data_IF_833850902319
#
_entry.id   IF_833850902319
#
_cell.length_a   1.000
_cell.length_b   1.000
_cell.length_c   1.000
_cell.angle_alpha   90.00
_cell.angle_beta   90.00
_cell.angle_gamma   90.00
#
_symmetry.space_group_name_H-M   'P 1'
#
loop_
_entity.id
_entity.type
_entity.pdbx_description
1 polymer ?
#
# COMPACT_ATOMS: atom_id res chain seq x y z
N UNK A 1 -2.24 24.16 32.46
CA UNK A 1 -0.83 24.64 31.76
C UNK A 1 -1.05 24.19 30.48
N UNK A 2 -1.60 25.22 29.25
CA UNK A 2 -2.14 24.91 27.95
C UNK A 2 -0.65 25.33 27.13
N UNK A 3 -0.33 24.27 27.01
CA UNK A 3 0.79 23.89 26.18
C UNK A 3 0.58 25.28 24.42
N UNK A 4 1.25 25.85 24.29
CA UNK A 4 1.25 27.22 23.50
C UNK A 4 1.34 26.46 21.92
N UNK A 5 1.83 24.97 21.84
CA UNK A 5 1.92 24.41 20.44
C UNK A 5 0.69 24.09 19.83
N UNK A 6 -0.29 23.76 20.73
CA UNK A 6 -1.56 22.82 19.85
C UNK A 6 -2.32 23.64 18.88
N UNK A 7 -1.58 23.41 18.05
CA UNK A 7 -2.27 23.36 16.30
C UNK A 7 -3.91 22.94 16.70
N UNK A 8 -5.10 23.77 17.05
CA UNK A 8 -6.14 23.03 16.53
C UNK A 8 -6.69 22.73 15.85
N UNK A 9 -6.34 21.69 15.04
CA UNK A 9 -7.19 21.16 13.92
C UNK A 9 -8.40 21.03 13.89
N UNK A 10 -9.33 22.17 12.93
CA UNK A 10 -10.39 21.81 12.59
C UNK A 10 -11.15 20.48 13.29
N UNK A 11 -12.79 20.65 13.89
CA UNK A 11 -13.18 19.22 14.02
C UNK A 11 -13.53 19.12 12.26
N UNK A 12 -13.23 17.78 12.04
CA UNK A 12 -13.68 17.07 11.06
C UNK A 12 -15.33 17.05 10.42
N UNK A 13 -16.41 17.38 12.21
CA UNK A 13 -17.63 17.52 11.62
C UNK A 13 -17.81 18.20 11.45
N UNK A 14 -16.72 19.69 11.14
CA UNK A 14 -17.13 20.64 10.72
C UNK A 14 -16.68 20.88 9.33
N UNK A 15 -15.88 20.43 9.09
CA UNK A 15 -15.51 20.74 7.61
C UNK A 15 -16.33 20.67 6.70
N UNK A 16 -16.76 21.76 5.88
CA UNK A 16 -17.53 22.05 4.98
C UNK A 16 -17.04 20.86 3.53
N UNK A 17 -18.06 20.27 2.75
CA UNK A 17 -18.06 19.46 1.92
C UNK A 17 -18.26 20.06 0.62
N UNK A 18 -17.24 19.83 -0.39
CA UNK A 18 -17.34 19.75 -1.74
C UNK A 18 -17.70 18.96 -2.34
N UNK A 19 -18.54 18.42 -3.98
CA UNK A 19 -18.87 17.63 -4.43
C UNK A 19 -19.35 18.14 -6.11
N UNK A 20 -18.96 17.92 -6.55
CA UNK A 20 -19.25 17.90 -8.15
C UNK A 20 -20.19 16.76 -8.53
N UNK A 21 -21.70 17.02 -8.93
CA UNK A 21 -22.09 15.50 -9.77
C UNK A 21 -22.83 16.28 -10.77
N UNK A 22 -23.07 16.07 -12.25
CA UNK A 22 -23.43 16.36 -13.49
C UNK A 22 -23.26 17.84 -13.62
N UNK A 23 -24.03 18.44 -14.00
CA UNK A 23 -23.60 20.10 -14.05
C UNK A 23 -23.95 20.38 -12.72
N UNK A 24 -23.97 19.94 -11.84
CA UNK A 24 -24.25 20.48 -10.25
C UNK A 24 -22.88 20.70 -9.17
N UNK A 25 -22.94 21.86 -8.56
CA UNK A 25 -21.73 22.08 -7.41
C UNK A 25 -22.60 21.95 -6.28
N UNK A 26 -22.23 20.86 -5.79
CA UNK A 26 -22.77 20.93 -4.21
C UNK A 26 -22.17 21.43 -2.79
N UNK A 27 -22.38 21.87 -2.40
CA UNK A 27 -22.04 22.32 -1.08
C UNK A 27 -22.64 21.91 -0.06
N UNK A 28 -22.14 21.61 0.75
CA UNK A 28 -22.58 21.72 2.15
C UNK A 28 -21.76 22.49 3.55
N UNK A 29 -22.51 23.18 3.98
CA UNK A 29 -21.71 24.18 5.17
C UNK A 29 -21.48 23.73 6.16
N UNK A 30 -20.67 24.36 7.03
CA UNK A 30 -20.24 23.94 8.23
C UNK A 30 -21.43 23.46 9.64
N UNK A 31 -22.84 23.81 9.47
CA UNK A 31 -23.91 23.74 9.79
C UNK A 31 -24.71 22.55 8.82
N UNK A 32 -24.70 21.72 8.04
CA UNK A 32 -24.90 21.18 7.36
C UNK A 32 -26.11 20.93 6.51
N UNK A 33 -25.97 22.56 5.74
CA UNK A 33 -27.16 23.45 4.67
C UNK A 33 -26.25 22.81 3.92
N UNK A 34 -27.06 21.98 2.64
CA UNK A 34 -26.69 22.05 1.31
C UNK A 34 -27.63 22.63 0.40
N UNK A 35 -26.60 23.56 -0.55
CA UNK A 35 -26.80 23.97 -1.31
C UNK A 35 -25.78 24.05 -3.21
N UNK A 36 -26.21 24.46 -4.11
CA UNK A 36 -25.92 24.52 -5.29
C UNK A 36 -25.24 25.96 -5.74
N UNK A 37 -23.88 26.31 -5.55
CA UNK A 37 -23.61 27.57 -5.67
C UNK A 37 -23.44 27.69 -6.99
N UNK A 38 -23.47 28.90 -7.79
CA UNK A 38 -21.75 28.91 -9.16
C UNK A 38 -20.85 28.92 -8.80
N UNK A 39 -20.22 28.77 -10.22
CA UNK A 39 -18.33 29.34 -9.74
C UNK A 39 -17.74 30.32 -8.75
N UNK A 40 -18.88 31.70 -8.61
CA UNK A 40 -18.54 32.39 -8.50
C UNK A 40 -18.65 32.28 -6.83
N UNK A 41 -19.18 31.76 -6.38
CA UNK A 41 -19.82 31.96 -4.81
C UNK A 41 -18.95 30.31 -4.77
N UNK A 42 -19.14 29.50 -5.12
CA UNK A 42 -17.88 28.36 -4.99
C UNK A 42 -16.95 28.81 -4.62
N UNK A 43 -16.25 29.60 -5.45
CA UNK A 43 -14.94 30.01 -5.22
C UNK A 43 -14.64 31.31 -3.96
N UNK A 44 -15.11 31.56 -3.90
CA UNK A 44 -15.77 32.35 -2.40
C UNK A 44 -15.43 31.57 -1.37
N UNK A 45 -16.21 30.30 -0.97
CA UNK A 45 -16.68 29.47 0.51
C UNK A 45 -15.66 28.74 0.04
N UNK A 46 -14.62 28.14 -1.56
CA UNK A 46 -13.41 27.76 -0.86
C UNK A 46 -11.79 28.47 -0.24
N UNK A 47 -12.13 29.91 -0.61
CA UNK A 47 -10.97 30.78 0.18
C UNK A 47 -11.33 30.85 0.93
N UNK A 48 -12.30 30.31 1.90
CA UNK A 48 -12.36 30.67 3.24
C UNK A 48 -11.38 29.53 4.37
N UNK A 49 -11.33 28.43 3.56
CA UNK A 49 -10.75 27.67 4.39
C UNK A 49 -10.56 26.02 4.04
N UNK A 50 -10.35 24.96 4.77
CA UNK A 50 -10.39 23.30 4.62
C UNK A 50 -11.30 23.11 4.16
N UNK A 51 -11.42 22.22 2.78
CA UNK A 51 -12.88 21.57 2.65
C UNK A 51 -12.27 20.66 2.01
N UNK A 52 -13.68 19.10 2.50
CA UNK A 52 -13.33 17.79 2.76
C UNK A 52 -14.34 17.68 0.72
N UNK A 53 -13.71 17.03 0.26
CA UNK A 53 -14.13 16.08 -0.93
C UNK A 53 -13.81 15.12 -1.74
N UNK A 54 -14.07 14.57 -2.37
CA UNK A 54 -13.12 13.49 -3.08
C UNK A 54 -12.67 13.57 -4.72
N UNK A 55 -11.60 13.38 -4.91
CA UNK A 55 -10.60 13.62 -6.07
C UNK A 55 -10.47 15.32 -6.35
N UNK A 56 -9.37 15.46 -5.86
CA UNK A 56 -9.16 17.32 -6.08
C UNK A 56 -9.01 17.33 -7.32
N UNK A 57 -8.18 16.53 -8.14
CA UNK A 57 -7.82 17.43 -9.50
C UNK A 57 -9.42 17.60 -10.30
N UNK A 58 -10.28 16.24 -9.96
CA UNK A 58 -11.46 16.04 -11.15
C UNK A 58 -12.37 17.61 -9.90
N UNK A 59 -12.07 17.47 -9.00
CA UNK A 59 -13.17 18.91 -8.53
C UNK A 59 -12.74 20.08 -8.72
N UNK A 60 -11.68 19.84 -8.83
CA UNK A 60 -10.68 21.96 -9.68
C UNK A 60 -11.56 21.84 -10.95
N UNK A 61 -11.24 20.76 -11.50
CA UNK A 61 -11.60 21.41 -13.17
C UNK A 61 -12.63 21.38 -12.54
N UNK A 62 -14.08 20.49 -12.44
CA UNK A 62 -15.70 21.07 -12.27
C UNK A 62 -15.97 21.94 -11.76
N UNK A 63 -15.05 22.67 -10.32
CA UNK A 63 -15.09 23.89 -9.99
C UNK A 63 -14.79 25.77 -11.07
N UNK A 64 -13.47 25.01 -11.76
CA UNK A 64 -13.15 25.86 -12.69
C UNK A 64 -11.94 26.89 -11.79
N UNK A 65 -11.91 26.76 -10.61
CA UNK A 65 -10.81 27.31 -10.01
C UNK A 65 -9.80 26.26 -9.20
N UNK A 66 -8.23 26.28 -8.62
CA UNK A 66 -8.11 25.78 -8.01
C UNK A 66 -8.43 25.65 -6.66
N UNK A 67 -7.44 24.31 -5.79
CA UNK A 67 -8.42 24.33 -4.56
C UNK A 67 -7.08 23.42 -3.74
N UNK A 68 -6.42 24.65 -3.04
CA UNK A 68 -5.37 24.39 -2.44
C UNK A 68 -5.12 23.75 -0.87
N UNK A 69 -6.23 24.40 -0.31
CA UNK A 69 -6.90 23.95 0.97
C UNK A 69 -7.66 22.89 1.21
N UNK A 70 -7.27 21.72 1.53
CA UNK A 70 -8.40 20.53 1.29
C UNK A 70 -8.00 18.87 1.87
N UNK A 71 -9.15 18.33 2.17
CA UNK A 71 -9.19 16.65 2.61
C UNK A 71 -9.42 16.11 1.47
N UNK A 72 -8.58 15.19 0.48
CA UNK A 72 -9.24 14.66 -0.05
C UNK A 72 -9.00 13.27 0.31
N UNK A 73 -10.43 12.44 0.37
CA UNK A 73 -10.74 11.45 0.78
C UNK A 73 -9.86 10.35 -0.29
N UNK A 74 -10.07 10.40 -1.19
CA UNK A 74 -9.29 9.57 -1.80
C UNK A 74 -7.73 9.05 -1.80
N UNK A 75 -6.72 10.11 -0.84
CA UNK A 75 -5.18 10.39 -0.41
C UNK A 75 -5.90 9.44 0.44
N UNK A 76 -6.80 9.72 1.67
CA UNK A 76 -7.27 9.25 3.15
C UNK A 76 -7.71 7.48 2.14
N UNK A 77 -7.87 6.84 1.74
CA UNK A 77 -8.56 5.83 1.13
C UNK A 77 -6.86 5.18 0.98
N UNK A 78 -6.51 5.52 -0.06
CA UNK A 78 -5.06 5.16 -0.75
C UNK A 78 -3.90 5.14 0.33
N UNK A 79 -3.68 5.31 1.40
CA UNK A 79 -3.20 5.48 2.72
C UNK A 79 -3.92 4.47 4.20
N UNK A 80 -4.83 4.44 4.09
CA UNK A 80 -5.98 3.29 4.89
C UNK A 80 -5.66 1.79 4.69
N UNK A 81 -5.80 1.96 3.25
CA UNK A 81 -6.46 0.86 2.52
C UNK A 81 -5.41 0.30 0.99
N UNK A 82 -4.38 0.42 1.22
CA UNK A 82 -3.08 0.34 0.54
C UNK A 82 -3.45 -0.72 -0.82
N UNK A 83 -2.84 -0.51 -1.92
CA UNK A 83 -3.32 -1.22 -2.59
C UNK A 83 -4.76 -1.83 -3.19
N UNK A 84 -5.44 -1.41 -2.55
CA UNK A 84 -6.96 -2.20 -2.67
C UNK A 84 -7.42 -1.21 -3.90
N UNK A 85 -8.12 -1.56 -5.10
CA UNK A 85 -9.13 -0.80 -5.73
C UNK A 85 -10.21 -0.26 -5.58
N UNK A 86 -10.29 0.70 -6.12
CA UNK A 86 -11.56 1.75 -5.74
C UNK A 86 -11.98 2.23 -6.94
N UNK A 87 -13.10 2.76 -7.52
CA UNK A 87 -13.31 3.64 -8.68
C UNK A 87 -13.51 5.36 -7.53
N UNK A 88 -12.74 6.34 -8.43
CA UNK A 88 -12.79 7.69 -7.81
C UNK A 88 -13.91 8.11 -7.62
N UNK A 89 -14.63 7.60 -6.70
CA UNK A 89 -16.11 8.70 -6.68
C UNK A 89 -16.47 8.09 -5.34
N UNK A 90 -17.58 8.77 -4.50
CA UNK A 90 -18.13 8.71 -3.59
C UNK A 90 -19.09 7.11 -3.18
N UNK A 91 -19.56 6.80 -4.89
CA UNK A 91 -20.15 5.43 -4.71
C UNK A 91 -19.52 4.29 -4.63
N UNK A 92 -17.72 4.38 -5.23
CA UNK A 92 -16.92 3.59 -5.59
C UNK A 92 -16.69 3.35 -4.18
N UNK A 93 -15.85 4.44 -3.30
CA UNK A 93 -15.69 4.34 -2.25
C UNK A 93 -16.61 3.72 -0.88
N UNK A 94 -17.94 3.84 -1.31
CA UNK A 94 -19.05 3.51 -0.49
C UNK A 94 -18.60 1.66 -0.42
N UNK A 95 -19.19 1.71 -1.56
CA UNK A 95 -18.88 0.23 -2.25
C UNK A 95 -17.67 -0.71 -1.61
N UNK A 96 -16.33 -0.22 -1.40
CA UNK A 96 -15.56 -1.06 -0.95
C UNK A 96 -15.73 -0.43 0.58
N UNK A 97 -15.98 0.08 1.21
CA UNK A 97 -16.36 0.10 2.47
C UNK A 97 -17.93 -0.34 3.06
N UNK A 98 -18.49 -0.81 2.23
CA UNK A 98 -19.68 -1.82 2.28
C UNK A 98 -20.42 -0.67 3.40
N UNK A 99 -20.45 0.63 2.59
CA UNK A 99 -21.66 1.81 2.96
C UNK A 99 -23.03 1.28 1.90
N UNK A 100 -24.28 1.97 2.53
CA UNK A 100 -25.69 2.66 1.41
C UNK A 100 -24.82 3.08 0.13
N UNK A 101 -25.65 2.74 -0.55
CA UNK A 101 -25.00 3.33 -1.99
C UNK A 101 -25.66 4.39 -2.59
N UNK A 102 -25.13 5.28 -2.85
CA UNK A 102 -26.54 6.95 -2.74
C UNK A 102 -26.27 6.58 -4.11
N UNK A 103 -27.65 7.71 -3.80
CA UNK A 103 -28.79 7.36 -5.06
C UNK A 103 -28.50 8.94 -6.10
N UNK A 104 -27.93 10.05 -5.64
CA UNK A 104 -27.97 11.12 -6.16
C UNK A 104 -26.83 11.98 -5.84
N UNK A 105 -26.23 13.26 -6.35
CA UNK A 105 -25.00 14.00 -5.56
C UNK A 105 -25.45 14.38 -4.30
N UNK A 106 -26.53 14.78 -4.00
CA UNK A 106 -26.10 15.24 -1.98
C UNK A 106 -26.00 13.93 -1.68
N UNK A 107 -26.18 12.82 -1.83
CA UNK A 107 -26.35 11.49 -1.05
C UNK A 107 -24.72 11.00 -1.52
N UNK A 108 -24.16 11.03 -2.28
CA UNK A 108 -22.75 11.42 -2.59
C UNK A 108 -21.96 12.05 -2.11
N UNK A 109 -22.26 13.65 -1.77
CA UNK A 109 -21.43 14.51 -0.83
C UNK A 109 -21.78 14.71 0.56
N UNK A 110 -22.52 13.92 1.19
CA UNK A 110 -23.11 14.06 2.81
C UNK A 110 -22.80 12.05 2.76
N UNK A 111 -22.28 11.40 2.13
CA UNK A 111 -21.29 10.56 2.31
C UNK A 111 -19.90 10.32 2.83
N UNK A 112 -19.12 11.44 2.09
CA UNK A 112 -17.71 12.00 2.00
C UNK A 112 -17.60 12.19 3.93
N UNK A 113 -17.79 12.78 4.64
CA UNK A 113 -17.53 12.66 6.33
C UNK A 113 -17.43 11.55 6.46
N UNK A 114 -18.77 10.29 6.04
CA UNK A 114 -19.03 9.19 6.96
C UNK A 114 -18.04 8.02 6.25
N UNK A 115 -17.40 8.22 5.11
CA UNK A 115 -16.36 7.24 4.18
C UNK A 115 -15.24 7.67 5.26
N UNK A 116 -14.54 9.24 5.52
CA UNK A 116 -13.72 9.96 6.36
C UNK A 116 -13.45 9.06 7.72
N UNK A 117 -14.55 9.06 8.14
CA UNK A 117 -14.32 8.70 9.51
C UNK A 117 -14.55 6.97 9.65
N UNK A 118 -15.22 5.95 8.52
CA UNK A 118 -14.86 4.86 8.40
C UNK A 118 -13.31 4.61 8.48
N UNK A 119 -13.23 5.26 7.25
CA UNK A 119 -11.37 5.23 6.73
C UNK A 119 -10.22 5.45 8.28
N UNK A 120 -10.54 6.14 9.19
CA UNK A 120 -9.91 7.05 10.14
C UNK A 120 -10.22 5.70 11.23
N UNK A 121 -11.36 4.99 11.61
CA UNK A 121 -11.99 4.05 12.55
C UNK A 121 -11.31 2.62 12.07
N UNK A 122 -11.16 2.22 10.86
CA UNK A 122 -10.29 1.19 10.27
C UNK A 122 -9.14 1.11 10.89
N UNK A 123 -8.65 2.47 10.69
CA UNK A 123 -6.96 2.44 11.17
C UNK A 123 -6.79 2.38 12.75
N UNK A 124 -7.59 2.85 13.20
CA UNK A 124 -7.72 2.89 14.55
C UNK A 124 -7.45 1.37 14.77
N UNK A 125 -8.54 0.48 14.64
CA UNK A 125 -8.77 -0.38 14.85
C UNK A 125 -8.03 -1.68 14.15
N UNK A 126 -7.01 -1.11 13.07
CA UNK A 126 -6.04 -1.86 12.48
C UNK A 126 -5.03 -2.78 13.51
N UNK A 127 -4.49 -3.94 13.07
CA UNK A 127 -3.80 -4.39 14.52
C UNK A 127 -2.37 -3.70 14.74
N UNK A 128 -1.77 -3.99 15.71
CA UNK A 128 -1.10 -2.76 16.87
C UNK A 128 0.39 -2.52 15.50
N UNK A 129 1.19 -3.65 15.20
CA UNK A 129 1.92 -3.93 14.13
C UNK A 129 1.45 -2.29 12.85
N UNK A 130 0.86 -2.76 12.68
CA UNK A 130 -0.03 -1.72 11.22
C UNK A 130 -0.06 -0.80 11.64
N UNK A 131 -0.67 -0.38 12.99
CA UNK A 131 -1.14 0.86 13.15
C UNK A 131 -0.05 1.17 14.07
N UNK A 132 1.05 0.99 14.39
CA UNK A 132 2.09 1.62 15.01
C UNK A 132 2.98 2.21 13.05
N UNK A 133 2.92 1.21 12.15
CA UNK A 133 3.47 1.43 10.84
C UNK A 133 2.98 2.67 10.40
N UNK A 134 1.64 2.85 10.47
CA UNK A 134 0.95 3.86 10.04
C UNK A 134 0.88 5.30 10.67
N UNK A 135 1.30 5.16 12.20
CA UNK A 135 1.53 6.15 12.80
C UNK A 135 2.69 6.92 12.72
N UNK A 136 3.52 6.14 12.23
CA UNK A 136 4.98 6.41 11.89
C UNK A 136 5.09 6.91 10.31
N UNK A 137 4.28 6.77 9.88
CA UNK A 137 4.15 7.23 8.20
C UNK A 137 3.46 8.36 7.78
N UNK A 138 2.11 8.67 8.65
CA UNK A 138 1.49 9.68 9.48
C UNK A 138 2.45 10.91 9.54
N UNK A 139 3.11 10.39 10.58
CA UNK A 139 4.32 11.43 11.35
C UNK A 139 5.01 12.23 10.07
N UNK A 140 5.80 11.59 9.40
CA UNK A 140 6.44 11.62 8.42
C UNK A 140 5.71 12.81 7.26
N UNK A 141 4.61 12.52 7.05
CA UNK A 141 3.73 12.92 5.52
C UNK A 141 3.13 14.23 6.43
N UNK A 142 3.05 14.23 7.66
CA UNK A 142 2.39 16.04 8.57
C UNK A 142 3.65 16.54 8.48
N UNK A 143 4.84 16.17 9.12
CA UNK A 143 6.08 16.99 8.88
C UNK A 143 6.45 17.44 6.93
N UNK A 144 5.82 16.69 5.86
CA UNK A 144 5.90 17.33 4.66
C UNK A 144 4.45 18.10 4.01
N UNK A 145 3.84 18.48 5.37
CA UNK A 145 3.05 18.92 4.77
C UNK A 145 1.37 18.19 4.19
N UNK A 146 1.11 17.09 4.47
CA UNK A 146 0.52 16.19 4.39
C UNK A 146 -1.33 16.99 5.24
N UNK A 147 -2.42 16.95 4.55
CA UNK A 147 -3.69 17.85 4.99
C UNK A 147 -4.19 16.10 6.26
N UNK A 148 -4.10 15.38 5.59
CA UNK A 148 -4.69 14.60 6.25
C UNK A 148 -3.81 13.79 7.71
N UNK A 149 -2.38 14.05 7.41
CA UNK A 149 -1.71 13.68 8.62
C UNK A 149 -1.83 13.98 9.84
N UNK A 150 -2.19 15.28 10.51
CA UNK A 150 -2.54 15.85 11.92
C UNK A 150 -3.85 15.30 12.16
N UNK A 151 -4.94 14.59 11.50
CA UNK A 151 -6.04 13.88 11.35
C UNK A 151 -6.12 12.41 12.24
N UNK A 152 -5.06 11.82 10.90
CA UNK A 152 -4.64 10.64 11.53
C UNK A 152 -3.89 10.47 13.21
N UNK A 153 -2.75 11.22 13.65
CA UNK A 153 -2.29 11.73 14.47
C UNK A 153 -3.16 11.40 15.48
N UNK A 154 -4.09 12.67 15.68
CA UNK A 154 -5.12 12.73 16.73
C UNK A 154 -5.61 11.54 16.88
N UNK A 155 -6.44 10.77 15.86
CA UNK A 155 -7.22 9.93 15.73
C UNK A 155 -6.80 8.70 16.38
N UNK A 156 -5.28 8.53 16.31
CA UNK A 156 -4.30 7.41 16.57
C UNK A 156 -4.05 7.77 18.06
N UNK A 157 -4.22 9.05 18.61
CA UNK A 157 -3.49 9.32 19.95
C UNK A 157 -2.01 9.51 19.65
N UNK A 158 -1.40 9.99 18.53
CA UNK A 158 -0.25 10.59 18.60
C UNK A 158 0.24 11.84 18.67
N UNK A 159 1.56 12.10 19.38
CA UNK A 159 1.96 13.48 19.22
C UNK A 159 2.22 14.17 17.81
N UNK A 160 1.81 15.50 17.43
CA UNK A 160 2.22 16.62 16.59
C UNK A 160 3.83 16.42 16.20
N UNK A 161 4.41 16.05 14.69
CA UNK A 161 5.98 16.32 14.93
C UNK A 161 6.30 17.68 15.41
N UNK A 162 7.66 17.89 15.88
CA UNK A 162 8.50 19.29 15.54
C UNK A 162 7.98 19.37 14.50
N UNK A 163 8.50 20.89 14.10
CA UNK A 163 8.43 21.79 13.13
C UNK A 163 9.62 21.45 12.02
N UNK A 164 9.80 20.72 10.67
CA UNK A 164 10.93 20.40 10.49
C UNK A 164 10.73 19.47 8.91
N UNK A 165 12.10 19.31 8.75
CA UNK A 165 11.85 18.33 7.26
C UNK A 165 11.51 16.91 8.03
N UNK A 166 10.75 16.15 6.89
CA UNK A 166 9.93 14.80 6.91
C UNK A 166 10.75 14.03 7.27
N UNK A 167 11.47 13.13 8.19
CA UNK A 167 12.09 11.94 8.45
C UNK A 167 11.62 11.05 7.73
N UNK A 168 12.25 10.61 6.22
CA UNK A 168 12.19 9.45 5.62
C UNK A 168 12.31 8.04 6.58
N UNK A 169 13.39 8.11 7.25
CA UNK A 169 13.14 6.73 7.97
C UNK A 169 11.71 6.26 8.93
N UNK A 170 10.58 6.62 8.94
CA UNK A 170 9.61 5.99 9.35
C UNK A 170 8.79 5.77 8.58
N UNK A 171 9.35 5.59 7.44
CA UNK A 171 8.90 5.31 6.14
C UNK A 171 9.53 3.79 5.73
N UNK A 172 10.27 3.28 6.33
CA UNK A 172 11.80 2.31 5.90
C UNK A 172 11.11 1.01 6.08
N UNK A 173 10.64 0.83 4.73
CA UNK A 173 9.80 -0.42 4.48
C UNK A 173 10.51 -1.82 3.72
N UNK A 174 11.75 -1.87 4.62
CA UNK A 174 12.46 -2.94 4.65
C UNK A 174 12.42 -3.29 6.07
N UNK A 175 12.77 -2.78 7.14
CA UNK A 175 12.15 -3.01 8.62
C UNK A 175 11.12 -3.87 8.21
N UNK A 176 10.33 -4.24 7.64
CA UNK A 176 9.44 -5.77 7.49
C UNK A 176 10.39 -7.09 7.12
N UNK A 177 11.02 -6.65 6.51
CA UNK A 177 12.15 -8.22 6.34
C UNK A 177 12.73 -8.78 7.48
N UNK A 178 13.10 -9.78 7.08
CA UNK A 178 13.22 -10.39 8.29
C UNK A 178 14.88 -10.07 8.28
N UNK A 179 15.56 -10.71 9.03
CA UNK A 179 17.07 -10.39 8.75
C UNK A 179 17.57 -11.95 8.31
N UNK A 180 18.01 -11.39 7.10
CA UNK A 180 18.69 -12.44 6.37
C UNK A 180 20.17 -12.31 6.64
N UNK A 181 20.53 -13.83 6.97
CA UNK A 181 22.22 -14.08 7.12
C UNK A 181 22.87 -14.37 5.90
N UNK A 182 23.66 -13.62 5.12
CA UNK A 182 24.72 -14.00 3.95
C UNK A 182 25.26 -15.11 4.26
N UNK A 183 25.15 -16.07 5.41
CA UNK A 183 25.98 -17.61 5.81
C UNK A 183 24.91 -18.18 6.10
N UNK A 184 24.90 -18.83 4.73
CA UNK A 184 24.66 -20.55 4.58
C UNK A 184 26.10 -21.43 4.99
N UNK A 185 26.02 -21.85 5.97
CA UNK A 185 27.05 -23.09 5.61
C UNK A 185 27.04 -23.66 4.83
N UNK A 186 28.26 -23.43 3.80
CA UNK A 186 27.98 -24.65 2.81
C UNK A 186 28.58 -26.02 3.31
N UNK A 187 28.09 -27.03 2.79
CA UNK A 187 28.31 -28.38 3.19
C UNK A 187 29.66 -28.15 2.00
N UNK A 188 30.79 -29.13 2.83
CA UNK A 188 32.21 -29.08 2.18
C UNK A 188 31.65 -29.87 0.52
N UNK A 189 32.07 -29.51 -0.71
CA UNK A 189 31.44 -30.09 -1.59
C UNK A 189 31.44 -31.96 -1.58
N UNK A 190 30.67 -32.56 -1.77
CA UNK A 190 30.53 -33.90 -1.44
C UNK A 190 31.27 -35.15 -2.44
N UNK A 191 32.04 -35.90 -2.33
CA UNK A 191 32.96 -36.53 -2.85
C UNK A 191 31.85 -37.92 -3.54
N UNK A 192 30.88 -38.24 -3.35
CA UNK A 192 30.01 -39.24 -3.48
C UNK A 192 30.15 -39.52 -5.06
N UNK A 193 30.29 -40.49 -5.64
CA UNK A 193 30.23 -41.10 -6.91
C UNK A 193 29.32 -40.79 -7.42
N UNK A 194 28.89 -40.72 -8.73
CA UNK A 194 27.51 -41.05 -9.58
C UNK A 194 27.75 -42.74 -9.71
N UNK A 195 26.48 -42.89 -9.23
CA UNK A 195 26.81 -44.79 -9.24
C UNK A 195 25.88 -45.19 -10.86
N UNK A 196 26.22 -45.88 -11.58
CA UNK A 196 25.69 -46.78 -12.88
C UNK A 196 24.28 -46.30 -13.11
N UNK A 197 23.92 -47.09 -11.86
CA UNK A 197 22.25 -47.51 -11.78
C UNK A 197 21.43 -45.92 -11.07
N UNK A 198 21.79 -45.35 -10.76
CA UNK A 198 21.60 -44.13 -10.57
C UNK A 198 21.35 -42.97 -11.60
N UNK A 199 22.60 -43.27 -12.67
CA UNK A 199 22.65 -42.65 -13.63
C UNK A 199 21.37 -43.08 -14.94
N UNK A 200 21.11 -44.30 -14.83
CA UNK A 200 20.27 -44.82 -15.34
C UNK A 200 19.26 -44.60 -15.16
N UNK A 201 18.62 -44.53 -14.01
CA UNK A 201 17.47 -43.98 -13.09
C UNK A 201 16.86 -42.73 -13.15
N UNK A 202 18.18 -41.73 -13.40
CA UNK A 202 18.30 -39.92 -13.25
C UNK A 202 17.64 -39.88 -15.32
N UNK A 203 18.21 -40.36 -16.03
CA UNK A 203 18.17 -40.50 -17.34
C UNK A 203 16.29 -40.87 -17.86
N UNK A 204 15.91 -42.25 -16.87
CA UNK A 204 14.48 -42.27 -17.02
C UNK A 204 14.03 -41.39 -16.60
N UNK A 205 14.19 -40.98 -15.61
CA UNK A 205 13.00 -39.65 -15.11
C UNK A 205 13.20 -38.43 -15.77
N UNK A 206 14.33 -37.69 -16.43
CA UNK A 206 14.46 -36.66 -17.42
C UNK A 206 13.57 -37.20 -18.73
N UNK A 207 13.55 -38.14 -19.24
CA UNK A 207 12.93 -38.57 -20.92
C UNK A 207 11.12 -38.87 -20.52
N UNK A 208 10.64 -39.32 -19.08
CA UNK A 208 9.43 -39.35 -18.75
C UNK A 208 8.72 -40.83 -19.55
N UNK A 209 7.67 -41.07 -18.82
CA UNK A 209 7.13 -42.25 -19.09
C UNK A 209 6.78 -42.82 -20.68
N UNK A 210 6.66 -41.73 -21.31
CA UNK A 210 6.27 -41.08 -22.86
C UNK A 210 7.47 -41.52 -23.81
N UNK A 211 8.51 -41.70 -23.43
CA UNK A 211 9.81 -41.69 -24.01
C UNK A 211 10.20 -43.66 -24.70
N UNK A 212 10.33 -43.28 -25.67
CA UNK A 212 11.19 -44.92 -26.18
C UNK A 212 12.26 -45.09 -25.70
N UNK A 213 12.25 -46.42 -24.69
CA UNK A 213 13.47 -47.22 -24.29
C UNK A 213 14.75 -47.28 -25.41
N UNK A 214 16.20 -46.35 -25.40
CA UNK A 214 16.68 -46.47 -26.09
C UNK A 214 18.10 -47.16 -25.15
N UNK A 215 18.04 -48.45 -25.09
CA UNK A 215 19.12 -49.15 -23.84
C UNK A 215 20.35 -48.28 -24.08
N UNK A 216 21.10 -48.54 -25.65
CA UNK A 216 22.39 -47.94 -25.85
C UNK A 216 22.32 -46.64 -24.98
N UNK A 217 21.49 -46.06 -25.15
CA UNK A 217 21.72 -44.66 -24.04
C UNK A 217 21.71 -44.62 -22.71
N UNK A 218 21.01 -45.76 -22.61
CA UNK A 218 21.05 -45.66 -20.71
C UNK A 218 22.39 -46.25 -20.25
N UNK A 219 23.21 -47.48 -21.24
CA UNK A 219 24.28 -47.86 -21.16
C UNK A 219 25.19 -46.51 -21.09
N UNK A 220 25.19 -46.08 -22.64
CA UNK A 220 26.02 -45.30 -22.11
C UNK A 220 25.92 -43.95 -20.94
N UNK A 221 24.86 -43.59 -20.77
CA UNK A 221 24.82 -42.99 -19.39
C UNK A 221 25.55 -43.75 -17.94
N UNK A 222 25.41 -44.83 -18.04
CA UNK A 222 25.96 -45.72 -17.09
C UNK A 222 27.50 -45.66 -17.29
N UNK A 223 28.37 -45.58 -18.26
CA UNK A 223 29.67 -45.98 -18.65
C UNK A 223 30.06 -44.51 -18.01
N UNK A 224 29.38 -43.19 -18.40
CA UNK A 224 29.85 -41.85 -17.94
C UNK A 224 29.81 -41.57 -16.61
N UNK A 225 29.37 -42.50 -16.11
CA UNK A 225 29.19 -42.13 -14.53
C UNK A 225 30.48 -42.54 -13.37
N UNK A 226 31.68 -43.62 -14.21
CA UNK A 226 32.48 -43.74 -13.63
C UNK A 226 33.42 -42.43 -13.66
N UNK A 227 33.47 -41.75 -14.59
CA UNK A 227 34.21 -40.41 -14.45
C UNK A 227 33.85 -39.30 -13.68
N UNK A 228 32.55 -39.49 -12.57
CA UNK A 228 32.66 -39.15 -11.38
C UNK A 228 32.66 -39.69 -10.29
N UNK A 229 33.15 -41.28 -10.39
CA UNK A 229 33.66 -41.69 -9.42
C UNK A 229 34.87 -41.23 -8.26
N UNK A 230 35.06 -41.60 -6.96
CA UNK A 230 35.91 -40.93 -6.18
C UNK A 230 37.35 -41.32 -6.91
N UNK A 231 38.55 -40.08 -7.06
CA UNK A 231 39.65 -40.67 -7.08
C UNK A 231 40.29 -41.76 -6.37
N UNK A 232 40.94 -42.82 -6.58
CA UNK A 232 41.20 -43.65 -6.10
C UNK A 232 42.50 -43.02 -5.11
N UNK A 233 42.52 -44.02 -3.94
CA UNK A 233 43.44 -43.25 -3.51
C UNK A 233 44.98 -43.64 -3.13
N UNK A 234 45.27 -43.82 -4.87
CA UNK A 234 46.78 -44.42 -5.02
C UNK A 234 47.93 -42.88 -5.06
N UNK A 235 48.84 -43.32 -4.94
CA UNK A 235 49.92 -42.69 -5.00
C UNK A 235 50.52 -41.47 -6.09
N UNK A 236 49.14 -41.63 -6.62
CA UNK A 236 49.86 -40.40 -7.88
C UNK A 236 48.05 -40.00 -8.75
N UNK A 237 47.86 -38.95 -9.19
CA UNK A 237 46.75 -38.29 -9.72
C UNK A 237 46.30 -39.19 -11.07
N UNK A 238 45.27 -39.61 -11.50
CA UNK A 238 44.71 -40.05 -12.97
C UNK A 238 43.98 -38.61 -12.84
N UNK A 239 44.58 -37.74 -14.09
CA UNK A 239 43.55 -37.36 -14.95
C UNK A 239 43.04 -37.98 -16.00
N UNK A 240 41.55 -37.89 -15.97
CA UNK A 240 40.80 -37.92 -17.14
C UNK A 240 40.41 -36.96 -17.68
#
# INVERSE_FOLDING_TARGET
MHDPNSISLPDLHGVPVFYPHGPQLIWISQNGEITHPNRSALAAELALGVVLLCHRRWSAARAGVEIDHYLDVMELFAFVRPARFALPTPAGLAQQLGLARPQNGEDMATLLPQIAFRLLDDLAAAPDDARQEAGRIATMMTAGGWNWGPYILAHLGLPMPPAGPPDSRLAMIWNRLADYTDYTPQAEPGTQPVLPDAARQRLAEMLGSNSELREPQADYAAAVAASFDRPDAGPAPAMV
#
